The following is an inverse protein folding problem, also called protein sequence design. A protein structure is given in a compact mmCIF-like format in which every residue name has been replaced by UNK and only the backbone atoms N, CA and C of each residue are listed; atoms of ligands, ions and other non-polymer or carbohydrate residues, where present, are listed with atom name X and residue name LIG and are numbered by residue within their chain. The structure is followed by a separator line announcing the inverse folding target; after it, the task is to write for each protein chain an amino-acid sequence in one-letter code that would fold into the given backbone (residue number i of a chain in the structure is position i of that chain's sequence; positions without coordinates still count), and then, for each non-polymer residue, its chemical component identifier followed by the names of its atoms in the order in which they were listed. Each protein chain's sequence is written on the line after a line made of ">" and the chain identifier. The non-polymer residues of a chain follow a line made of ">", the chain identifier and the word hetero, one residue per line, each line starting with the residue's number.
data_IF_573454683499
#
_entry.id   IF_573454683499
#
_cell.length_a   1.000
_cell.length_b   1.000
_cell.length_c   1.000
_cell.angle_alpha   90.00
_cell.angle_beta   90.00
_cell.angle_gamma   90.00
#
_symmetry.space_group_name_H-M   'P 1'
#
loop_
_entity.id
_entity.type
_entity.pdbx_description
1 polymer ?
#
# COMPACT_ATOMS: atom_id res chain seq x y z
N UNK A 1 -3.98 -38.27 22.78
CA UNK A 1 -4.51 -37.36 21.75
C UNK A 1 -4.24 -38.24 20.61
N UNK A 2 -5.80 -38.24 19.95
CA UNK A 2 -5.58 -38.85 18.34
C UNK A 2 -4.89 -38.45 17.26
N UNK A 3 -4.10 -39.75 16.91
CA UNK A 3 -3.69 -39.04 15.71
C UNK A 3 -4.46 -38.14 14.12
N UNK A 4 -5.81 -38.28 14.98
CA UNK A 4 -6.61 -36.83 13.72
C UNK A 4 -6.86 -35.48 13.82
N UNK A 5 -6.35 -35.68 15.84
CA UNK A 5 -5.81 -34.10 16.06
C UNK A 5 -5.02 -33.68 15.89
N UNK A 6 -3.79 -34.65 16.17
CA UNK A 6 -2.58 -34.11 15.55
C UNK A 6 -2.15 -33.45 13.90
N UNK A 7 -3.01 -33.98 13.26
CA UNK A 7 -3.04 -33.90 11.61
C UNK A 7 -3.56 -32.56 11.80
N UNK A 8 -5.20 -32.63 12.42
CA UNK A 8 -5.86 -31.33 12.22
C UNK A 8 -4.91 -29.97 12.47
N UNK A 9 -3.79 -30.33 14.06
CA UNK A 9 -3.31 -29.21 14.24
C UNK A 9 -1.78 -28.98 13.45
N UNK A 10 -1.42 -29.69 12.70
CA UNK A 10 -0.73 -29.71 11.65
C UNK A 10 -1.28 -28.70 10.21
N UNK A 11 -2.50 -29.07 10.20
CA UNK A 11 -2.75 -28.50 8.75
C UNK A 11 -3.27 -26.99 9.31
N UNK A 12 -3.87 -26.58 11.07
CA UNK A 12 -3.80 -25.09 11.26
C UNK A 12 -2.55 -24.27 11.00
N UNK A 13 -1.66 -24.84 11.51
CA UNK A 13 -0.31 -24.55 11.91
C UNK A 13 -0.05 -24.01 10.11
N UNK A 14 -0.40 -24.89 9.27
CA UNK A 14 0.18 -24.67 7.85
C UNK A 14 -0.26 -23.96 7.01
N UNK A 15 -1.94 -23.66 7.78
CA UNK A 15 -2.69 -22.35 6.62
C UNK A 15 -2.13 -21.41 7.57
N UNK A 16 -2.01 -21.35 8.98
CA UNK A 16 -1.37 -19.53 9.29
C UNK A 16 -0.30 -19.22 9.06
N UNK A 17 0.64 -19.99 8.62
CA UNK A 17 2.06 -20.18 8.01
C UNK A 17 1.70 -19.55 6.99
N UNK A 18 0.88 -20.17 5.70
CA UNK A 18 0.59 -19.40 4.78
C UNK A 18 0.23 -17.87 4.76
N UNK A 19 -0.68 -17.79 4.93
CA UNK A 19 -1.50 -16.48 5.72
C UNK A 19 -0.45 -15.19 5.86
N UNK A 20 0.26 -15.87 6.89
CA UNK A 20 1.62 -14.93 7.58
C UNK A 20 2.55 -14.52 5.85
N UNK A 21 2.58 -14.98 5.66
CA UNK A 21 3.73 -15.50 4.64
C UNK A 21 2.73 -14.58 3.20
N UNK A 22 2.02 -14.39 2.99
CA UNK A 22 1.25 -13.89 2.02
C UNK A 22 0.83 -12.08 2.61
N UNK A 23 0.78 -12.23 4.06
CA UNK A 23 0.36 -11.05 4.41
C UNK A 23 2.27 -10.23 4.66
N UNK A 24 2.62 -10.62 4.85
CA UNK A 24 4.42 -10.07 4.81
C UNK A 24 4.43 -9.44 3.11
N UNK A 25 4.27 -10.69 2.11
CA UNK A 25 4.62 -9.91 1.45
C UNK A 25 3.97 -8.59 0.34
N UNK A 26 2.11 -8.85 0.53
CA UNK A 26 1.38 -7.88 0.49
C UNK A 26 2.05 -6.48 1.27
N UNK A 27 2.56 -6.69 2.46
CA UNK A 27 2.91 -5.06 3.32
C UNK A 27 4.44 -4.92 2.69
N UNK A 28 5.21 -6.00 2.40
CA UNK A 28 6.55 -5.25 1.08
C UNK A 28 6.33 -4.78 -0.14
N UNK A 29 5.11 -5.28 -0.77
CA UNK A 29 4.51 -4.80 -2.06
C UNK A 29 4.07 -3.14 -2.12
N UNK A 30 3.28 -3.32 -0.88
CA UNK A 30 2.56 -1.48 -0.75
C UNK A 30 3.65 -1.08 0.15
N UNK A 31 4.74 -1.53 0.76
CA UNK A 31 5.93 -0.53 1.03
C UNK A 31 6.87 0.01 -0.03
N UNK A 32 6.80 -0.55 -1.21
CA UNK A 32 7.61 -0.62 -2.35
C UNK A 32 6.85 0.41 -3.02
N UNK A 33 5.50 -0.03 -3.38
CA UNK A 33 4.38 1.47 -3.98
C UNK A 33 4.90 2.44 -3.17
N UNK A 34 4.38 2.63 -1.89
CA UNK A 34 4.59 3.81 -1.31
C UNK A 34 6.13 4.43 -1.97
N UNK A 35 7.03 4.01 -1.25
CA UNK A 35 8.66 4.39 -1.32
C UNK A 35 8.71 5.49 -2.91
N UNK A 36 8.20 4.22 -3.64
CA UNK A 36 7.96 4.71 -5.43
C UNK A 36 7.41 5.84 -5.40
N UNK A 37 6.28 5.61 -5.01
CA UNK A 37 5.09 6.84 -4.55
C UNK A 37 5.98 8.37 -4.29
N UNK A 38 6.27 8.08 -3.22
CA UNK A 38 7.11 9.32 -2.48
C UNK A 38 8.17 9.96 -3.32
N UNK A 39 9.14 8.80 -3.91
CA UNK A 39 9.82 9.39 -4.74
C UNK A 39 9.51 10.59 -5.85
N UNK A 40 8.91 10.11 -6.42
CA UNK A 40 7.89 10.79 -7.88
C UNK A 40 7.51 12.03 -6.96
N UNK A 41 6.59 12.02 -5.98
CA UNK A 41 5.98 12.86 -5.72
C UNK A 41 7.21 14.17 -5.22
N UNK A 42 8.04 13.48 -4.25
CA UNK A 42 9.06 14.61 -4.23
C UNK A 42 9.90 15.45 -5.35
N UNK A 43 10.14 15.07 -6.48
CA UNK A 43 10.71 15.00 -7.84
C UNK A 43 10.34 16.07 -8.36
N UNK A 44 8.56 15.58 -8.53
CA UNK A 44 7.68 16.49 -9.41
C UNK A 44 7.30 17.37 -8.74
N UNK A 45 7.28 17.60 -7.35
CA UNK A 45 6.73 18.89 -6.60
C UNK A 45 7.91 19.53 -5.66
N UNK A 46 8.97 19.27 -5.65
CA UNK A 46 10.18 19.69 -5.33
C UNK A 46 10.06 19.61 -3.82
N UNK A 47 9.21 19.07 -2.92
CA UNK A 47 8.73 18.76 -1.88
C UNK A 47 9.49 18.35 -0.75
N UNK A 48 10.67 17.71 -0.81
CA UNK A 48 11.80 16.43 -0.34
C UNK A 48 11.53 17.59 1.04
N UNK A 49 11.84 18.79 1.37
CA UNK A 49 11.69 19.70 2.35
C UNK A 49 10.50 19.91 3.14
N UNK A 50 9.92 19.72 2.50
CA UNK A 50 8.38 19.93 3.43
C UNK A 50 7.95 18.66 4.36
N UNK A 51 7.21 19.20 5.68
CA UNK A 51 7.27 18.39 7.03
C UNK A 51 5.99 17.48 6.01
N UNK A 52 5.70 16.39 6.99
CA UNK A 52 4.52 15.67 6.19
C UNK A 52 3.10 16.28 6.49
N UNK A 53 2.90 17.08 7.56
CA UNK A 53 1.85 18.01 7.14
C UNK A 53 1.86 19.42 6.39
N UNK A 54 2.72 19.86 5.78
CA UNK A 54 2.82 21.05 4.93
C UNK A 54 2.60 20.18 3.29
N UNK A 55 3.01 19.22 3.41
CA UNK A 55 2.85 18.28 2.16
C UNK A 55 1.24 18.09 1.59
N UNK A 56 0.67 17.43 3.19
CA UNK A 56 -0.78 17.04 3.37
C UNK A 56 -1.37 18.44 2.96
N UNK A 57 -0.90 19.76 3.17
CA UNK A 57 -1.83 21.05 2.86
C UNK A 57 -1.60 21.38 1.92
N UNK A 58 -0.21 20.87 1.01
CA UNK A 58 -0.18 21.42 -0.41
C UNK A 58 -0.87 20.62 -1.22
N UNK A 59 -1.10 18.86 -1.01
CA UNK A 59 -1.88 18.31 -1.77
C UNK A 59 -3.42 18.28 -1.52
N UNK A 60 -3.93 18.46 -0.73
CA UNK A 60 -5.52 19.18 -0.22
C UNK A 60 -5.81 20.35 -1.11
N UNK A 61 -4.70 21.50 -1.52
CA UNK A 61 -5.00 22.12 -2.14
C UNK A 61 -4.92 21.91 -3.60
N UNK A 62 -4.10 20.64 -4.04
CA UNK A 62 -3.99 20.69 -6.00
C UNK A 62 -4.68 19.76 -5.91
N UNK A 63 -5.70 18.47 -4.76
CA UNK A 63 -6.40 17.11 -5.29
C UNK A 63 -7.57 17.51 -6.34
N UNK A 64 -8.06 18.19 -5.70
CA UNK A 64 -9.63 19.13 -6.83
C UNK A 64 -9.49 19.57 -7.91
N UNK A 65 -7.99 20.46 -7.93
CA UNK A 65 -7.31 20.18 -9.68
C UNK A 65 -6.92 19.39 -10.05
N UNK A 66 -6.14 18.35 -9.62
CA UNK A 66 -5.96 17.25 -10.53
C UNK A 66 -7.02 16.52 -10.74
N UNK A 67 -7.71 16.14 -9.73
CA UNK A 67 -9.19 15.03 -10.05
C UNK A 67 -9.71 15.64 -11.04
N UNK A 68 -9.91 16.79 -11.06
CA UNK A 68 -11.13 17.60 -12.17
C UNK A 68 -10.21 17.35 -13.71
N UNK A 69 -8.47 18.19 -13.90
CA UNK A 69 -8.13 17.74 -14.77
C UNK A 69 -7.63 16.46 -15.19
N UNK A 70 -7.68 15.44 -14.51
CA UNK A 70 -7.81 14.31 -14.81
C UNK A 70 -7.80 13.39 -15.94
N UNK A 71 -6.72 13.01 -17.05
CA UNK A 71 -7.42 12.59 -18.29
C UNK A 71 -8.28 11.28 -18.16
N UNK A 72 -9.14 10.61 -18.95
CA UNK A 72 -9.65 9.31 -19.08
C UNK A 72 -9.28 8.27 -18.55
N UNK A 73 -8.54 8.24 -19.04
CA UNK A 73 -6.98 6.86 -19.34
C UNK A 73 -6.41 6.85 -17.91
N UNK A 74 -6.48 7.39 -17.15
CA UNK A 74 -6.07 7.36 -15.28
C UNK A 74 -7.27 7.56 -14.43
N UNK A 75 -8.85 8.00 -15.06
CA UNK A 75 -9.64 7.73 -14.39
C UNK A 75 -9.66 6.40 -13.84
N UNK A 76 -10.03 6.36 -12.66
CA UNK A 76 -10.63 4.26 -12.27
C UNK A 76 -11.91 4.25 -13.45
N UNK A 77 -12.07 3.30 -14.16
CA UNK A 77 -13.20 2.90 -14.80
C UNK A 77 -13.99 2.10 -13.68
N UNK A 78 -15.28 2.96 -12.99
CA UNK A 78 -16.25 2.58 -12.17
C UNK A 78 -17.20 1.63 -12.79
#
# INVERSE_FOLDING_TARGET
>A
MSTHFKQLQQEINRVERSIQVVTQKERKERTRRLIQKGALLENYFDCDHLSVEDTEELLKVFSNYVNEKKPNKFKKNL
#
